data_IF_203856835448
#
_entry.id   IF_203856835448
#
_cell.length_a   1.000
_cell.length_b   1.000
_cell.length_c   1.000
_cell.angle_alpha   90.00
_cell.angle_beta   90.00
_cell.angle_gamma   90.00
#
_symmetry.space_group_name_H-M   'P 1'
#
loop_
_entity.id
_entity.type
_entity.pdbx_description
1 polymer ?
#
# COMPACT_ATOMS: atom_id res chain seq x y z
N UNK A 1 29.39 -68.96 -31.18
CA UNK A 1 28.29 -68.58 -32.27
C UNK A 1 26.88 -67.91 -31.40
N UNK A 2 26.92 -66.66 -31.26
CA UNK A 2 25.20 -66.20 -31.10
C UNK A 2 26.18 -64.35 -31.07
N UNK A 3 26.08 -63.70 -31.79
CA UNK A 3 25.54 -62.43 -31.93
C UNK A 3 24.83 -61.64 -31.04
N UNK A 4 25.17 -60.51 -30.13
CA UNK A 4 24.79 -59.91 -28.88
C UNK A 4 24.65 -58.40 -29.95
N UNK A 5 23.39 -58.15 -29.47
CA UNK A 5 22.51 -56.90 -29.85
C UNK A 5 22.44 -55.91 -29.23
N UNK A 6 23.59 -55.03 -29.36
CA UNK A 6 23.13 -53.87 -28.92
C UNK A 6 22.84 -52.96 -29.33
N UNK A 7 21.69 -52.51 -28.25
CA UNK A 7 19.97 -52.12 -28.43
C UNK A 7 20.88 -50.12 -27.92
N UNK A 8 21.33 -49.58 -28.69
CA UNK A 8 21.88 -48.29 -28.48
C UNK A 8 20.38 -47.38 -28.45
N UNK A 9 19.92 -46.93 -26.48
CA UNK A 9 18.63 -46.29 -26.27
C UNK A 9 19.39 -44.87 -26.64
N UNK A 10 18.90 -43.91 -28.01
CA UNK A 10 18.85 -42.76 -27.66
C UNK A 10 18.07 -42.15 -26.40
N UNK A 11 18.25 -41.66 -26.15
CA UNK A 11 18.05 -40.28 -25.08
C UNK A 11 17.91 -39.30 -25.51
N UNK A 12 16.73 -38.91 -26.14
CA UNK A 12 16.32 -37.51 -26.86
C UNK A 12 16.15 -36.58 -25.61
N UNK A 13 16.90 -35.91 -24.88
CA UNK A 13 16.82 -34.66 -23.88
C UNK A 13 16.16 -34.13 -24.60
N UNK A 14 14.78 -33.59 -24.38
CA UNK A 14 14.19 -32.89 -24.82
C UNK A 14 14.75 -31.50 -23.86
N UNK A 15 15.47 -30.45 -24.64
CA UNK A 15 15.50 -29.13 -23.85
C UNK A 15 14.27 -28.39 -24.33
N UNK A 16 13.69 -28.22 -22.95
CA UNK A 16 12.75 -27.33 -22.98
C UNK A 16 13.12 -25.96 -23.04
N UNK A 17 13.13 -25.14 -23.79
CA UNK A 17 13.42 -23.62 -23.39
C UNK A 17 13.16 -22.95 -22.64
N UNK A 18 14.03 -22.76 -21.46
CA UNK A 18 13.62 -22.26 -20.40
C UNK A 18 13.18 -20.55 -21.02
N UNK A 19 11.80 -20.34 -21.29
CA UNK A 19 11.44 -18.94 -21.47
C UNK A 19 11.74 -18.33 -20.33
N UNK A 20 12.70 -17.52 -21.04
CA UNK A 20 13.09 -16.19 -20.34
C UNK A 20 11.76 -15.51 -19.78
N UNK A 21 11.16 -15.73 -18.82
CA UNK A 21 10.51 -14.98 -18.57
C UNK A 21 11.10 -12.70 -18.57
N UNK A 22 10.09 -12.20 -19.57
CA UNK A 22 10.91 -11.10 -19.87
C UNK A 22 10.16 -10.10 -19.39
N UNK A 23 10.79 -10.33 -18.15
CA UNK A 23 10.23 -8.77 -17.36
C UNK A 23 10.29 -7.60 -18.34
N UNK A 24 9.29 -7.14 -18.82
CA UNK A 24 9.16 -6.19 -19.06
C UNK A 24 9.75 -4.69 -18.43
N UNK A 25 10.23 -4.20 -18.78
CA UNK A 25 11.38 -3.12 -17.90
C UNK A 25 10.00 -1.86 -18.22
N UNK A 26 8.88 -1.84 -17.72
CA UNK A 26 7.87 -0.96 -18.15
C UNK A 26 7.54 -0.31 -16.38
N UNK A 27 8.12 0.39 -16.04
CA UNK A 27 7.94 1.04 -14.96
C UNK A 27 6.45 1.80 -14.84
N UNK A 28 5.48 0.69 -15.68
CA UNK A 28 4.27 1.33 -15.71
C UNK A 28 2.90 0.13 -14.58
N UNK A 29 3.19 0.48 -13.79
CA UNK A 29 1.79 -0.70 -13.29
C UNK A 29 0.62 -0.12 -13.77
N UNK A 30 -0.31 -1.54 -14.33
CA UNK A 30 -1.35 -1.25 -14.53
C UNK A 30 -2.52 -2.02 -13.87
N UNK A 31 -3.23 -1.34 -13.19
CA UNK A 31 -4.51 -1.36 -12.15
C UNK A 31 -5.61 -1.58 -12.65
N UNK A 32 -6.46 -3.11 -12.41
CA UNK A 32 -7.39 -2.75 -13.22
C UNK A 32 -8.64 -2.58 -11.81
N UNK A 33 -9.20 -1.72 -11.60
CA UNK A 33 -10.93 -1.59 -10.93
C UNK A 33 -12.14 -1.61 -11.73
N UNK A 34 -13.12 -1.74 -10.83
CA UNK A 34 -14.87 -2.22 -10.89
C UNK A 34 -15.23 -1.11 -11.47
N UNK A 35 -14.40 0.48 -11.08
CA UNK A 35 -14.67 1.93 -11.65
C UNK A 35 -13.60 2.65 -11.38
N UNK A 36 -13.66 3.52 -12.04
CA UNK A 36 -12.86 5.01 -11.54
C UNK A 36 -12.95 5.52 -10.84
N UNK A 37 -11.86 6.07 -9.51
CA UNK A 37 -11.94 6.99 -8.37
C UNK A 37 -12.75 8.00 -8.77
N UNK A 38 -13.59 8.90 -8.01
CA UNK A 38 -14.33 10.03 -8.23
C UNK A 38 -12.74 11.03 -7.69
N UNK A 39 -12.35 10.85 -7.13
CA UNK A 39 -11.52 11.68 -6.62
C UNK A 39 -9.95 10.84 -6.04
N UNK A 40 -9.18 11.25 -6.10
CA UNK A 40 -7.56 11.34 -5.08
C UNK A 40 -7.77 11.97 -3.64
N UNK A 41 -8.66 13.11 -3.21
CA UNK A 41 -8.87 13.42 -1.99
C UNK A 41 -9.81 12.91 -1.27
N UNK A 42 -9.13 12.28 -0.22
CA UNK A 42 -10.30 10.86 0.64
C UNK A 42 -11.06 11.65 1.60
N UNK A 43 -10.90 12.72 1.97
CA UNK A 43 -11.96 13.37 2.67
C UNK A 43 -13.26 14.12 1.56
N UNK A 44 -13.30 14.33 0.40
CA UNK A 44 -14.17 14.64 -0.35
C UNK A 44 -14.65 13.25 -1.38
N UNK A 45 -14.37 11.91 -1.23
CA UNK A 45 -14.59 10.57 -1.74
C UNK A 45 -14.11 9.94 -1.27
N UNK A 46 -15.70 9.11 -1.23
CA UNK A 46 -15.58 8.05 0.10
C UNK A 46 -15.98 6.46 -0.92
N UNK A 47 -15.93 6.67 -2.03
CA UNK A 47 -16.05 5.44 -2.87
C UNK A 47 -15.16 4.17 -2.62
N UNK A 48 -16.02 2.79 -2.91
CA UNK A 48 -14.49 2.07 -2.82
C UNK A 48 -13.57 2.01 -3.80
N UNK A 49 -13.15 2.46 -5.23
CA UNK A 49 -12.71 2.87 -6.06
C UNK A 49 -11.61 4.28 -5.35
N UNK A 50 -12.26 5.13 -4.67
CA UNK A 50 -11.68 6.48 -4.48
C UNK A 50 -10.67 6.05 -2.97
N UNK A 51 -11.24 5.12 -2.81
CA UNK A 51 -10.75 4.82 -0.85
C UNK A 51 -9.24 3.69 -1.53
N UNK A 52 -9.72 2.76 -2.25
CA UNK A 52 -8.32 1.89 -2.61
C UNK A 52 -7.46 2.55 -3.57
N UNK A 53 -7.50 3.27 -4.53
CA UNK A 53 -6.58 4.28 -5.40
C UNK A 53 -5.99 5.50 -4.76
N UNK A 54 -6.34 6.31 -3.59
CA UNK A 54 -5.91 7.18 -2.19
C UNK A 54 -5.74 6.86 -1.35
N UNK A 55 -7.13 6.27 -0.07
CA UNK A 55 -6.32 5.98 1.24
C UNK A 55 -5.43 4.94 1.85
N UNK A 56 -5.66 4.36 0.60
CA UNK A 56 -4.48 2.82 0.84
C UNK A 56 -3.55 3.38 0.47
N UNK A 57 -2.57 3.81 -0.08
CA UNK A 57 -1.84 3.74 -1.45
C UNK A 57 -1.02 5.36 -1.42
N UNK A 58 -2.12 6.28 -1.08
CA UNK A 58 -1.37 7.69 -1.23
C UNK A 58 -1.21 8.50 -0.11
N UNK A 59 -1.59 8.21 0.50
CA UNK A 59 -1.54 9.12 2.16
C UNK A 59 -1.31 7.79 3.62
N UNK A 60 -0.79 8.23 4.59
CA UNK A 60 -0.18 7.55 5.88
C UNK A 60 -1.86 7.83 6.30
N UNK A 61 -2.29 7.15 7.37
CA UNK A 61 -3.31 7.59 8.48
C UNK A 61 -2.49 7.26 9.69
N UNK A 62 -3.21 7.97 10.19
CA UNK A 62 -3.23 7.69 12.20
C UNK A 62 -2.76 6.74 12.76
N UNK A 63 -3.59 5.40 12.76
CA UNK A 63 -3.59 4.01 12.41
C UNK A 63 -4.10 3.41 11.62
N UNK A 64 -3.00 2.29 11.70
CA UNK A 64 -3.37 1.25 10.39
C UNK A 64 -4.17 0.20 10.87
N UNK A 65 -4.28 -0.94 9.46
CA UNK A 65 -5.67 -2.02 9.96
C UNK A 65 -4.66 -3.34 9.66
N UNK A 66 -4.35 -4.16 10.53
CA UNK A 66 -3.84 -5.57 9.61
C UNK A 66 -5.27 -6.26 9.08
N UNK A 67 -4.62 -6.44 7.98
CA UNK A 67 -5.96 -7.38 7.73
C UNK A 67 -6.40 -8.93 7.86
N UNK A 68 -4.84 -9.13 7.77
CA UNK A 68 -5.18 -10.95 8.74
C UNK A 68 -5.67 -11.37 9.53
N UNK A 69 -4.45 -10.44 10.61
CA UNK A 69 -5.47 -10.39 12.20
C UNK A 69 -6.26 -9.38 12.37
N UNK A 70 -7.03 -8.67 11.63
CA UNK A 70 -8.22 -7.97 12.07
C UNK A 70 -8.00 -6.97 12.71
N UNK A 71 -7.16 -6.34 13.20
CA UNK A 71 -6.52 -5.23 14.30
C UNK A 71 -5.60 -3.79 13.88
N UNK A 72 -6.37 -3.39 14.98
CA UNK A 72 -5.93 -2.06 14.73
C UNK A 72 -4.16 -1.94 14.98
N UNK A 73 -3.47 -1.40 14.03
CA UNK A 73 -1.81 -1.53 14.46
C UNK A 73 -0.95 0.17 14.56
N UNK A 74 -0.11 0.41 14.79
CA UNK A 74 0.32 1.93 14.94
C UNK A 74 0.61 2.22 13.53
N UNK A 75 0.90 3.08 12.98
CA UNK A 75 1.12 4.03 11.63
C UNK A 75 1.74 5.61 12.32
N UNK A 76 1.22 6.83 12.00
CA UNK A 76 1.54 8.02 12.26
C UNK A 76 1.25 8.12 13.93
N UNK A 77 -0.19 7.71 14.30
CA UNK A 77 0.51 7.51 16.27
C UNK A 77 1.23 6.01 16.55
N UNK A 78 2.45 5.78 17.26
CA UNK A 78 3.13 5.06 17.75
C UNK A 78 2.24 4.47 18.66
N UNK A 79 1.44 5.16 19.81
CA UNK A 79 0.49 4.02 20.55
C UNK A 79 -0.82 4.94 20.86
N UNK A 80 -2.25 4.46 21.24
CA UNK A 80 -3.07 5.45 21.55
C UNK A 80 -3.40 4.70 23.09
N UNK A 81 -4.46 5.26 23.51
CA UNK A 81 -5.30 4.78 24.92
C UNK A 81 -6.66 5.32 25.01
N UNK A 82 -7.20 4.97 25.73
CA UNK A 82 -8.46 4.37 25.21
C UNK A 82 -9.04 5.34 27.00
N UNK A 83 -10.04 5.86 26.97
CA UNK A 83 -10.61 6.54 28.52
C UNK A 83 -11.49 5.14 28.75
N UNK A 84 -11.68 4.58 30.12
CA UNK A 84 -12.47 3.68 30.87
C UNK A 84 -14.30 4.01 30.39
N UNK A 85 -14.34 5.03 29.98
CA UNK A 85 -15.76 5.26 29.05
C UNK A 85 -15.94 5.31 27.89
N UNK A 86 -14.72 4.81 27.13
CA UNK A 86 -14.98 5.00 25.76
C UNK A 86 -15.40 6.48 24.96
N UNK A 87 -14.82 7.28 25.82
CA UNK A 87 -15.10 8.89 24.94
C UNK A 87 -13.95 9.51 24.47
N UNK A 88 -12.52 9.19 25.26
CA UNK A 88 -11.24 9.90 25.31
C UNK A 88 -10.65 8.94 24.46
N UNK A 89 -10.00 9.12 23.17
CA UNK A 89 -9.00 8.98 22.59
C UNK A 89 -7.44 9.92 23.12
N UNK A 90 -6.73 9.62 23.42
CA UNK A 90 -5.58 9.71 23.07
C UNK A 90 -4.15 8.88 22.69
N UNK A 91 -3.77 10.20 21.75
CA UNK A 91 -2.64 8.96 20.28
C UNK A 91 -1.81 9.88 20.83
N UNK A 92 -0.44 9.37 20.77
CA UNK A 92 1.14 9.49 20.70
C UNK A 92 1.33 9.41 19.74
N UNK A 93 2.02 10.58 19.00
CA UNK A 93 2.26 11.07 17.27
C UNK A 93 4.05 10.54 17.10
N UNK A 94 3.44 9.81 16.00
CA UNK A 94 5.66 9.63 16.15
C UNK A 94 6.42 10.78 15.34
N UNK A 95 7.35 10.74 16.16
CA UNK A 95 8.46 11.85 15.63
C UNK A 95 8.90 12.11 14.54
N UNK A 96 9.56 13.47 13.76
CA UNK A 96 10.35 13.24 12.53
C UNK A 96 9.87 12.69 11.22
N UNK A 97 8.49 12.67 10.96
CA UNK A 97 7.64 12.56 9.79
C UNK A 97 7.71 13.62 9.00
N UNK A 98 8.77 13.33 7.82
CA UNK A 98 8.74 14.47 7.16
C UNK A 98 7.44 13.88 6.11
N UNK A 99 6.64 15.48 5.73
CA UNK A 99 5.85 15.50 3.90
C UNK A 99 6.87 15.03 3.14
N UNK A 100 6.36 14.88 1.98
CA UNK A 100 6.72 14.85 0.64
C UNK A 100 6.82 15.90 -0.10
N UNK A 101 8.35 16.22 -0.74
CA UNK A 101 8.26 17.48 -1.40
C UNK A 101 8.31 17.53 -2.58
N UNK A 102 7.87 18.41 -3.47
CA UNK A 102 7.85 18.25 -5.06
C UNK A 102 7.79 19.53 -5.72
N UNK A 103 8.20 19.90 -6.88
CA UNK A 103 8.27 21.74 -7.50
C UNK A 103 7.14 22.16 -7.07
N UNK A 104 6.12 22.60 -6.45
CA UNK A 104 5.05 23.16 -5.97
C UNK A 104 5.08 23.01 -4.54
N UNK A 105 5.76 22.13 -3.58
CA UNK A 105 5.25 21.94 -2.33
C UNK A 105 6.54 21.45 -1.73
N UNK A 106 7.15 22.47 -0.82
CA UNK A 106 8.31 22.37 0.15
C UNK A 106 8.03 22.47 1.26
N UNK A 107 7.47 21.88 2.34
CA UNK A 107 7.20 21.60 3.37
C UNK A 107 8.55 22.35 4.21
N UNK A 108 7.59 22.97 5.26
CA UNK A 108 8.91 23.98 6.19
C UNK A 108 9.30 23.50 7.06
N UNK A 109 8.56 21.96 8.02
CA UNK A 109 8.06 21.57 9.22
C UNK A 109 7.77 20.27 9.26
N UNK A 110 8.17 18.99 9.44
CA UNK A 110 7.70 17.72 10.13
C UNK A 110 6.18 17.57 10.62
N UNK A 111 5.85 16.85 10.60
CA UNK A 111 3.78 16.42 10.64
C UNK A 111 4.09 16.92 12.30
N UNK A 112 2.98 17.24 12.65
CA UNK A 112 2.67 17.24 14.08
C UNK A 112 1.22 17.22 14.44
N UNK A 113 0.86 17.40 15.59
CA UNK A 113 -0.71 17.41 16.00
C UNK A 113 -1.99 18.40 15.10
N UNK A 114 -1.14 19.48 14.81
CA UNK A 114 -2.10 20.55 13.74
C UNK A 114 -2.45 20.25 12.58
N UNK A 115 -1.97 19.47 12.04
CA UNK A 115 -1.79 18.35 10.40
C UNK A 115 -3.29 17.69 11.27
N UNK A 116 -3.29 16.46 11.87
CA UNK A 116 -4.39 15.56 12.39
C UNK A 116 -5.35 16.92 12.97
N UNK A 117 -5.79 17.63 13.25
CA UNK A 117 -6.46 18.34 13.75
C UNK A 117 -7.30 19.76 12.17
N UNK A 118 -6.13 19.40 11.55
CA UNK A 118 -6.80 20.48 10.33
C UNK A 118 -7.75 19.71 9.20
N UNK A 119 -6.91 18.21 9.21
CA UNK A 119 -7.69 17.29 8.40
C UNK A 119 -9.10 16.38 8.93
N UNK A 120 -9.02 16.65 10.27
CA UNK A 120 -10.57 16.44 10.86
C UNK A 120 -11.28 17.77 10.46
N UNK A 121 -10.98 18.59 11.02
CA UNK A 121 -11.77 19.80 10.83
C UNK A 121 -11.68 20.13 9.26
N UNK A 122 -11.32 19.87 8.66
CA UNK A 122 -11.68 20.03 7.08
C UNK A 122 -12.99 19.23 6.73
N UNK A 123 -12.92 18.07 7.36
CA UNK A 123 -14.40 17.38 7.23
C UNK A 123 -15.59 18.11 8.13
N UNK A 124 -15.51 18.84 8.36
CA UNK A 124 -16.90 20.10 9.01
C UNK A 124 -17.25 20.76 8.00
N UNK A 125 -16.21 21.73 7.40
CA UNK A 125 -16.30 22.59 6.39
C UNK A 125 -17.05 21.75 4.86
N UNK A 126 -18.04 21.68 4.59
CA UNK A 126 -18.65 21.07 3.42
C UNK A 126 -18.23 21.72 1.60
#
# INVERSE_FOLDING_TARGET
MSTGKTLLALALSALLPAGAAWAANNDTLIYCSEASPESFNPQIASSGPSFVASSQVLYNRLINFDPVKNTPVPSLAESWTISPDGKTYTFTLRKGVKFNSNKYFKPTRDFNADDVIFSVMRQKDP
#
